data_IF_006401382061
#
_entry.id   IF_006401382061
#
_cell.length_a   1.000
_cell.length_b   1.000
_cell.length_c   1.000
_cell.angle_alpha   90.00
_cell.angle_beta   90.00
_cell.angle_gamma   90.00
#
_symmetry.space_group_name_H-M   'P 1'
#
loop_
_entity.id
_entity.type
_entity.pdbx_description
1 polymer ?
#
# COMPACT_ATOMS: atom_id res chain seq x y z
N UNK A 1 -14.32 -3.40 -105.45
CA UNK A 1 -15.55 -3.10 -104.38
C UNK A 1 -15.41 -3.91 -103.54
N UNK A 2 -15.31 -3.36 -102.23
CA UNK A 2 -15.47 -3.21 -100.91
C UNK A 2 -14.65 -2.69 -100.37
N UNK A 3 -14.93 -1.67 -98.90
CA UNK A 3 -14.87 -0.73 -98.23
C UNK A 3 -13.71 -1.71 -97.33
N UNK A 4 -13.22 -0.61 -95.91
CA UNK A 4 -13.42 -0.61 -95.17
C UNK A 4 -12.60 0.33 -94.60
N UNK A 5 -13.22 1.06 -93.82
CA UNK A 5 -12.91 2.25 -92.77
C UNK A 5 -12.00 2.35 -91.73
N UNK A 6 -11.39 2.88 -91.23
CA UNK A 6 -10.10 3.17 -90.22
C UNK A 6 -11.14 3.27 -88.97
N UNK A 7 -11.66 2.65 -87.69
CA UNK A 7 -11.90 2.93 -87.14
C UNK A 7 -10.64 3.47 -85.10
N UNK A 8 -11.11 4.28 -84.28
CA UNK A 8 -9.73 4.83 -83.45
C UNK A 8 -10.19 3.17 -82.19
N UNK A 9 -9.31 3.20 -81.91
CA UNK A 9 -8.56 2.40 -81.04
C UNK A 9 -8.28 3.48 -79.46
N UNK A 10 -9.83 2.89 -78.70
CA UNK A 10 -10.36 3.67 -77.32
C UNK A 10 -9.71 2.72 -76.42
N UNK A 11 -8.68 3.31 -75.59
CA UNK A 11 -7.70 2.34 -74.88
C UNK A 11 -8.86 2.47 -73.40
N UNK A 12 -9.14 1.40 -72.95
CA UNK A 12 -10.21 1.05 -71.51
C UNK A 12 -9.37 1.14 -70.45
N UNK A 13 -9.45 2.42 -69.79
CA UNK A 13 -8.84 2.00 -68.22
C UNK A 13 -9.85 1.23 -67.21
N UNK A 14 -9.09 0.38 -66.68
CA UNK A 14 -9.91 -0.55 -65.59
C UNK A 14 -8.94 0.42 -64.30
N UNK A 15 -9.75 1.28 -63.66
CA UNK A 15 -9.42 1.98 -62.69
C UNK A 15 -9.86 0.46 -61.49
N UNK A 16 -9.09 -0.07 -60.71
CA UNK A 16 -9.66 -0.83 -60.16
C UNK A 16 -9.69 0.37 -58.48
N UNK A 17 -10.83 0.36 -58.16
CA UNK A 17 -12.13 0.98 -57.28
C UNK A 17 -11.49 0.18 -56.23
N UNK A 18 -11.05 0.14 -55.39
CA UNK A 18 -11.56 -0.43 -53.88
C UNK A 18 -12.06 0.10 -53.22
N UNK A 19 -13.47 -0.23 -53.57
CA UNK A 19 -14.54 0.26 -52.32
C UNK A 19 -14.85 -0.05 -51.12
N UNK A 20 -13.74 0.11 -50.77
CA UNK A 20 -13.80 0.38 -48.94
C UNK A 20 -15.39 0.58 -48.54
N UNK A 21 -16.36 -0.20 -48.24
CA UNK A 21 -17.74 0.24 -48.12
C UNK A 21 -17.02 0.93 -46.63
N UNK A 22 -17.97 2.20 -46.08
CA UNK A 22 -18.01 2.61 -44.91
C UNK A 22 -18.81 1.69 -43.94
N UNK A 23 -19.39 0.92 -44.01
CA UNK A 23 -19.68 -0.14 -43.22
C UNK A 23 -18.58 -1.45 -42.92
N UNK A 24 -17.41 -1.30 -44.00
CA UNK A 24 -16.26 -1.75 -43.17
C UNK A 24 -15.40 -1.50 -41.97
N UNK A 25 -15.32 0.26 -42.11
CA UNK A 25 -14.55 0.93 -41.39
C UNK A 25 -15.55 0.79 -39.94
N UNK A 26 -16.83 0.79 -39.78
CA UNK A 26 -17.48 1.20 -39.04
C UNK A 26 -17.30 0.06 -37.97
N UNK A 27 -17.35 -1.52 -38.99
CA UNK A 27 -16.66 -2.29 -38.09
C UNK A 27 -15.70 -2.53 -37.75
N UNK A 28 -14.49 -1.76 -37.80
CA UNK A 28 -13.88 -1.96 -37.89
C UNK A 28 -13.08 -1.07 -36.38
N UNK A 29 -13.49 0.17 -36.87
CA UNK A 29 -13.49 1.19 -35.44
C UNK A 29 -14.33 0.34 -34.57
N UNK A 30 -15.47 -0.67 -34.88
CA UNK A 30 -15.92 -1.01 -33.72
C UNK A 30 -15.16 -2.47 -32.97
N UNK A 31 -14.68 -3.00 -33.13
CA UNK A 31 -13.83 -3.82 -33.35
C UNK A 31 -12.28 -3.44 -32.46
N UNK A 32 -11.85 -2.21 -32.99
CA UNK A 32 -10.91 -1.53 -32.03
C UNK A 32 -11.50 -0.88 -31.04
N UNK A 33 -12.38 -0.52 -30.81
CA UNK A 33 -13.27 -0.27 -29.06
C UNK A 33 -13.66 -1.32 -28.43
N UNK A 34 -13.99 -2.56 -29.00
CA UNK A 34 -13.83 -3.72 -28.11
C UNK A 34 -12.30 -4.37 -27.42
N UNK A 35 -11.09 -3.67 -28.00
CA UNK A 35 -10.29 -4.41 -27.85
C UNK A 35 -9.66 -4.16 -26.26
N UNK A 36 -10.15 -3.00 -25.34
CA UNK A 36 -9.96 -2.01 -24.51
C UNK A 36 -9.86 -2.87 -22.80
N UNK A 37 -10.49 -4.16 -22.93
CA UNK A 37 -11.14 -4.87 -21.61
C UNK A 37 -10.33 -6.15 -21.81
N UNK A 38 -9.10 -6.03 -21.43
CA UNK A 38 -8.35 -7.11 -20.57
C UNK A 38 -8.78 -6.94 -19.21
N UNK A 39 -8.87 -8.36 -18.47
CA UNK A 39 -9.48 -8.17 -17.06
C UNK A 39 -7.86 -7.30 -16.63
N UNK A 40 -8.13 -6.60 -16.12
CA UNK A 40 -7.44 -6.13 -14.93
C UNK A 40 -6.90 -7.15 -13.66
N UNK A 41 -5.92 -7.97 -13.54
CA UNK A 41 -5.66 -8.57 -13.24
C UNK A 41 -5.52 -8.00 -11.71
N UNK A 42 -6.39 -8.21 -10.48
CA UNK A 42 -6.83 -7.84 -9.14
C UNK A 42 -5.38 -8.18 -8.65
N UNK A 43 -4.30 -7.20 -8.76
CA UNK A 43 -3.25 -8.04 -7.73
C UNK A 43 -3.19 -8.47 -6.38
N UNK A 44 -4.07 -7.91 -5.82
CA UNK A 44 -3.79 -8.46 -4.36
C UNK A 44 -4.90 -9.50 -4.02
N UNK A 45 -5.89 -9.55 -4.99
CA UNK A 45 -6.66 -11.04 -5.35
C UNK A 45 -5.48 -12.62 -5.61
N UNK A 46 -4.33 -12.00 -6.17
CA UNK A 46 -2.95 -12.96 -6.43
C UNK A 46 -2.07 -12.92 -5.25
N UNK A 47 -2.10 -11.86 -4.48
CA UNK A 47 -1.42 -11.81 -3.49
C UNK A 47 -2.07 -12.72 -2.24
N UNK A 48 -3.30 -12.29 -2.22
CA UNK A 48 -3.98 -12.99 -1.24
C UNK A 48 -4.56 -14.40 -1.46
N UNK A 49 -4.61 -14.89 -2.54
CA UNK A 49 -3.87 -16.37 -3.15
C UNK A 49 -2.67 -16.97 -2.46
N UNK A 50 -1.76 -16.19 -2.77
CA UNK A 50 -0.59 -17.03 -2.03
C UNK A 50 -0.46 -16.64 -0.93
N UNK A 51 -0.87 -15.69 -0.39
CA UNK A 51 -1.19 -16.10 1.09
C UNK A 51 -1.75 -16.70 1.82
N UNK A 52 -3.04 -17.02 1.15
CA UNK A 52 -3.74 -18.13 1.78
C UNK A 52 -3.45 -19.54 1.64
N UNK A 53 -2.39 -20.15 0.22
CA UNK A 53 -1.52 -21.01 0.30
C UNK A 53 -0.35 -21.13 1.07
N UNK A 54 0.01 -20.29 2.18
CA UNK A 54 1.10 -20.29 2.98
C UNK A 54 2.38 -20.01 2.11
N UNK A 55 2.03 -19.43 0.74
CA UNK A 55 2.95 -19.09 -0.25
C UNK A 55 3.93 -17.89 0.09
N UNK A 56 4.31 -17.27 1.10
CA UNK A 56 4.72 -16.00 1.52
C UNK A 56 5.82 -15.54 0.45
N UNK A 57 7.07 -16.13 0.02
CA UNK A 57 7.79 -15.65 -1.06
C UNK A 57 6.92 -15.46 -2.35
N UNK A 58 6.36 -16.20 -3.11
CA UNK A 58 4.76 -16.26 -3.84
C UNK A 58 4.76 -14.75 -3.47
N UNK A 59 3.97 -14.84 -2.54
CA UNK A 59 3.50 -13.25 -2.41
C UNK A 59 4.31 -12.04 -2.16
N UNK A 60 5.83 -11.90 -1.70
CA UNK A 60 6.33 -11.20 -1.95
C UNK A 60 6.85 -10.95 -3.32
N UNK A 61 7.22 -11.85 -3.98
CA UNK A 61 7.53 -11.78 -5.45
C UNK A 61 6.44 -10.81 -6.26
N UNK A 62 5.50 -11.35 -6.09
CA UNK A 62 4.06 -10.67 -7.05
C UNK A 62 4.06 -8.84 -6.60
N UNK A 63 4.03 -8.68 -4.93
CA UNK A 63 4.26 -7.15 -4.45
C UNK A 63 5.79 -6.51 -5.01
N UNK A 64 6.92 -6.95 -5.14
CA UNK A 64 8.44 -6.63 -6.06
C UNK A 64 8.16 -6.78 -7.39
N UNK A 65 7.62 -7.26 -7.82
CA UNK A 65 7.73 -7.78 -9.27
C UNK A 65 6.69 -5.93 -9.78
N UNK A 66 5.25 -5.53 -8.73
CA UNK A 66 4.61 -4.73 -9.23
C UNK A 66 4.96 -3.30 -8.77
N UNK A 67 6.14 -2.89 -8.19
CA UNK A 67 6.58 -1.73 -7.49
C UNK A 67 6.61 -0.37 -8.71
N UNK A 68 6.88 -0.90 -9.75
CA UNK A 68 5.72 0.52 -10.76
C UNK A 68 4.71 0.66 -11.21
N UNK A 69 4.05 -0.38 -10.31
CA UNK A 69 2.51 -0.12 -10.68
C UNK A 69 2.02 0.59 -9.63
N UNK A 70 2.84 1.08 -8.18
CA UNK A 70 2.51 1.66 -7.37
C UNK A 70 2.14 3.37 -7.63
N UNK A 71 3.58 3.53 -8.52
CA UNK A 71 3.80 4.88 -8.60
C UNK A 71 4.62 5.54 -7.88
N UNK A 72 5.00 7.15 -7.96
CA UNK A 72 5.24 7.44 -7.01
C UNK A 72 4.82 8.05 -5.64
N UNK A 73 3.78 8.24 -5.56
CA UNK A 73 2.59 8.47 -4.85
C UNK A 73 2.07 7.70 -3.90
N UNK A 74 2.39 6.38 -4.10
CA UNK A 74 2.25 5.05 -3.08
C UNK A 74 3.23 4.21 -2.48
N UNK A 75 4.60 5.22 -2.58
CA UNK A 75 6.11 4.85 -2.04
C UNK A 75 5.82 4.15 -0.28
N UNK A 76 5.04 4.57 0.48
CA UNK A 76 4.48 4.31 1.61
C UNK A 76 3.66 2.88 1.45
N UNK A 77 2.40 3.23 0.64
CA UNK A 77 2.13 1.88 0.26
C UNK A 77 3.01 0.93 0.15
N UNK A 78 3.22 0.58 -0.77
CA UNK A 78 4.68 -0.28 -1.52
C UNK A 78 5.32 -0.48 -0.24
N UNK A 79 6.15 0.31 0.53
CA UNK A 79 6.69 -0.54 1.37
C UNK A 79 6.30 -1.11 2.72
N UNK A 80 4.75 -0.67 3.26
CA UNK A 80 4.16 -1.48 3.93
C UNK A 80 3.48 -2.91 3.73
N UNK A 81 3.56 -2.89 2.09
CA UNK A 81 3.22 -4.56 1.54
C UNK A 81 4.20 -5.09 1.58
N UNK A 82 5.06 -4.26 0.85
CA UNK A 82 6.35 -5.27 0.66
C UNK A 82 6.86 -5.93 2.06
N UNK A 83 7.10 -4.51 2.99
CA UNK A 83 7.43 -5.19 4.30
C UNK A 83 6.71 -6.39 5.19
N UNK A 84 5.53 -6.07 4.82
CA UNK A 84 4.75 -7.27 5.39
C UNK A 84 4.92 -8.63 4.81
N UNK A 85 5.26 -8.48 3.28
CA UNK A 85 4.95 -9.95 2.89
C UNK A 85 6.51 -10.59 2.98
N UNK A 86 7.79 -9.42 3.09
CA UNK A 86 8.88 -10.23 3.70
C UNK A 86 9.01 -10.77 4.59
N UNK A 87 8.21 -10.09 5.62
CA UNK A 87 8.20 -10.55 6.81
C UNK A 87 7.54 -12.09 7.59
N UNK A 88 6.53 -12.28 6.35
CA UNK A 88 5.75 -13.37 6.38
C UNK A 88 6.46 -14.37 6.15
N UNK A 89 7.68 -14.31 4.83
CA UNK A 89 8.43 -14.65 4.20
C UNK A 89 9.57 -15.08 5.25
N UNK A 90 9.63 -14.43 5.98
CA UNK A 90 10.86 -14.40 7.13
C UNK A 90 12.16 -13.94 6.95
N UNK A 91 12.00 -12.85 5.95
CA UNK A 91 12.81 -12.07 5.84
C UNK A 91 12.92 -10.79 6.45
N UNK A 92 13.37 -11.16 7.58
CA UNK A 92 12.87 -10.12 8.73
C UNK A 92 14.27 -8.79 8.47
N UNK A 93 15.48 -9.15 8.35
CA UNK A 93 16.13 -7.70 8.00
C UNK A 93 15.99 -6.94 6.39
N UNK A 94 15.65 -7.86 5.96
CA UNK A 94 14.90 -6.56 4.52
C UNK A 94 13.30 -6.33 4.61
N UNK A 95 12.48 -6.67 5.30
CA UNK A 95 11.51 -6.58 6.06
C UNK A 95 11.75 -4.68 6.54
N UNK A 96 12.45 -5.04 7.69
CA UNK A 96 13.08 -4.09 8.61
C UNK A 96 13.90 -2.96 7.55
N UNK A 97 14.40 -2.73 6.56
CA UNK A 97 14.86 -2.00 5.59
C UNK A 97 13.72 -1.40 4.71
N UNK A 98 13.06 -1.98 4.03
CA UNK A 98 12.01 -1.64 3.49
C UNK A 98 10.60 -0.47 4.63
N UNK A 99 10.39 -1.22 5.76
CA UNK A 99 9.85 -0.76 6.38
C UNK A 99 10.15 0.66 7.00
N UNK A 100 11.35 0.82 7.14
CA UNK A 100 12.63 2.17 7.58
C UNK A 100 12.13 2.90 6.47
N UNK A 101 12.25 2.27 5.25
CA UNK A 101 12.30 3.67 3.76
C UNK A 101 10.61 3.92 3.71
N UNK A 102 9.87 3.46 4.26
CA UNK A 102 8.14 3.73 4.46
C UNK A 102 7.83 4.57 6.08
N UNK A 103 8.42 4.45 6.50
CA UNK A 103 8.11 5.29 8.08
C UNK A 103 9.14 6.81 7.41
N UNK A 104 9.83 6.71 6.66
CA UNK A 104 11.29 8.17 6.51
C UNK A 104 10.33 8.55 5.36
N UNK A 105 9.84 8.14 4.37
CA UNK A 105 8.50 8.63 3.52
C UNK A 105 7.01 9.08 4.74
N UNK A 106 6.31 8.52 5.51
CA UNK A 106 5.86 9.10 6.08
C UNK A 106 5.95 10.30 6.62
N UNK A 107 7.48 10.28 7.34
CA UNK A 107 8.30 11.21 8.04
C UNK A 107 8.05 12.63 7.08
N UNK A 108 8.31 12.42 5.89
CA UNK A 108 8.96 13.60 5.08
C UNK A 108 7.67 14.23 4.68
N UNK A 109 6.70 13.49 4.36
CA UNK A 109 5.20 13.66 3.66
C UNK A 109 5.01 14.73 5.17
N UNK A 110 4.84 14.24 5.97
CA UNK A 110 4.11 15.03 7.42
C UNK A 110 4.81 16.36 7.78
N UNK A 111 5.78 16.14 7.29
CA UNK A 111 6.80 17.88 7.47
C UNK A 111 6.65 17.96 6.20
N UNK A 112 6.24 17.65 5.24
CA UNK A 112 6.13 19.09 4.04
C UNK A 112 4.12 19.14 4.19
N UNK A 113 3.84 18.35 4.87
CA UNK A 113 1.98 18.92 5.06
C UNK A 113 2.15 19.95 6.14
N UNK A 114 2.74 20.39 7.29
CA UNK A 114 2.68 21.42 8.10
C UNK A 114 3.74 22.72 7.68
N UNK A 115 4.72 22.01 6.57
CA UNK A 115 5.66 23.39 5.97
C UNK A 115 4.44 23.79 4.91
N UNK A 116 3.40 23.57 4.30
CA UNK A 116 3.11 23.66 2.44
C UNK A 116 1.45 23.78 3.06
N UNK A 117 0.80 24.07 4.46
CA UNK A 117 -0.32 24.36 4.66
C UNK A 117 -1.23 25.29 3.62
N UNK A 118 -0.76 25.64 2.55
CA UNK A 118 -1.38 26.81 1.87
C UNK A 118 -1.84 26.43 -0.02
N UNK A 119 -1.28 25.05 -0.32
CA UNK A 119 -1.29 24.94 -1.83
C UNK A 119 -2.45 23.11 -1.74
N UNK A 120 -2.64 22.70 -0.61
CA UNK A 120 -3.21 21.49 -0.76
C UNK A 120 -5.07 21.70 -1.03
N UNK A 121 -5.29 23.27 -0.19
CA UNK A 121 -6.67 23.25 -0.26
C UNK A 121 -7.49 23.45 -2.18
N UNK A 122 -6.67 23.39 -2.98
CA UNK A 122 -6.80 24.11 -4.53
C UNK A 122 -7.09 22.93 -5.06
N UNK A 123 -6.16 22.18 -5.01
CA UNK A 123 -6.33 20.28 -5.62
C UNK A 123 -6.80 19.70 -5.32
N UNK A 124 -7.67 18.11 -6.34
CA UNK A 124 -8.10 17.14 -5.74
C UNK A 124 -7.13 16.36 -4.92
N UNK A 125 -8.06 15.46 -4.11
CA UNK A 125 -7.52 14.59 -3.02
C UNK A 125 -6.42 13.36 -3.63
N UNK A 126 -6.53 13.05 -4.99
CA UNK A 126 -5.96 11.80 -5.27
C UNK A 126 -5.24 12.39 -6.29
N UNK A 127 -4.42 13.94 -5.80
CA UNK A 127 -3.08 14.66 -6.32
C UNK A 127 -2.44 14.47 -5.56
N UNK A 128 -2.94 14.31 -4.00
CA UNK A 128 -1.62 13.94 -2.78
C UNK A 128 -0.70 12.43 -2.79
N UNK A 129 0.44 12.18 -2.19
CA UNK A 129 1.08 11.36 -2.18
C UNK A 129 0.31 10.48 -0.68
N UNK A 130 0.08 8.79 -0.93
CA UNK A 130 -0.22 8.35 0.21
C UNK A 130 0.35 8.12 1.07
N UNK A 131 0.00 8.24 2.31
CA UNK A 131 0.63 8.62 3.93
C UNK A 131 0.16 7.00 4.84
N UNK A 132 -0.28 6.74 4.46
CA UNK A 132 -1.11 6.10 5.51
C UNK A 132 -1.94 6.36 6.45
N UNK A 133 -2.75 5.77 6.76
CA UNK A 133 -3.90 6.14 8.42
C UNK A 133 -3.19 5.65 8.93
N UNK A 134 -3.15 6.44 10.37
CA UNK A 134 -2.46 6.74 11.66
C UNK A 134 -2.50 5.06 12.34
N UNK A 135 -3.13 4.52 11.90
CA UNK A 135 -2.83 3.01 12.90
C UNK A 135 -2.10 2.20 11.82
N UNK A 136 -1.87 2.36 10.41
CA UNK A 136 -0.73 2.11 9.52
C UNK A 136 0.52 2.21 9.73
N UNK A 137 0.52 3.65 10.17
CA UNK A 137 1.80 4.14 10.79
C UNK A 137 2.36 3.69 12.00
N UNK A 138 1.64 3.60 12.49
CA UNK A 138 1.91 2.51 14.06
C UNK A 138 2.42 1.22 13.72
N UNK A 139 1.84 0.57 13.08
CA UNK A 139 1.89 -0.93 12.48
C UNK A 139 3.29 -0.87 11.83
N UNK A 140 4.13 -0.14 11.14
CA UNK A 140 5.21 -0.43 10.65
C UNK A 140 6.44 -0.24 11.96
N UNK A 141 6.07 0.37 12.96
CA UNK A 141 7.16 0.09 13.75
C UNK A 141 6.49 -1.28 14.99
N UNK A 142 5.67 -1.71 14.53
CA UNK A 142 4.85 -2.91 15.74
C UNK A 142 5.53 -3.97 14.42
N UNK A 143 5.22 -3.81 13.40
CA UNK A 143 6.08 -4.77 12.73
C UNK A 143 7.73 -5.09 12.45
N UNK A 144 8.35 -3.95 12.47
CA UNK A 144 10.18 -3.99 12.79
C UNK A 144 10.31 -4.55 14.31
N UNK A 145 9.50 -3.78 14.94
CA UNK A 145 9.72 -4.24 16.41
C UNK A 145 9.72 -6.14 16.66
N UNK A 146 8.77 -6.59 16.35
CA UNK A 146 8.76 -7.99 15.81
C UNK A 146 9.68 -8.83 15.50
N UNK A 147 9.97 -7.91 14.19
CA UNK A 147 11.47 -8.51 13.52
C UNK A 147 12.55 -8.62 14.23
N UNK A 148 12.87 -7.63 14.63
CA UNK A 148 14.04 -7.49 15.43
C UNK A 148 14.03 -8.48 16.93
N UNK A 149 12.77 -8.64 17.35
CA UNK A 149 12.35 -9.37 18.30
C UNK A 149 12.71 -11.03 18.10
N UNK A 150 12.63 -11.23 16.97
CA UNK A 150 12.65 -13.11 16.30
C UNK A 150 13.56 -13.03 15.99
N UNK A 151 14.26 -11.69 15.39
CA UNK A 151 15.72 -12.22 15.69
C UNK A 151 17.16 -12.28 16.66
N UNK A 152 16.37 -12.18 17.81
CA UNK A 152 17.24 -11.91 19.03
C UNK A 152 17.34 -10.28 19.34
N UNK A 153 17.37 -9.36 18.39
CA UNK A 153 18.01 -7.60 18.67
C UNK A 153 16.84 -7.01 19.46
N UNK A 154 16.77 -7.52 20.43
CA UNK A 154 16.61 -6.89 21.74
C UNK A 154 16.37 -5.59 21.65
N UNK A 155 17.64 -5.03 21.95
CA UNK A 155 17.90 -3.18 22.15
C UNK A 155 17.24 -2.23 20.75
N UNK A 156 17.37 -2.90 19.69
CA UNK A 156 16.88 -2.83 18.34
C UNK A 156 14.92 -2.88 18.30
N UNK A 157 14.67 -3.87 18.56
CA UNK A 157 12.88 -3.65 19.30
C UNK A 157 13.06 -2.70 19.97
N UNK A 158 13.52 -2.83 21.00
CA UNK A 158 13.65 -1.42 22.21
C UNK A 158 13.29 0.00 21.29
N UNK A 159 14.40 0.17 20.68
CA UNK A 159 14.43 1.05 19.69
C UNK A 159 12.53 1.64 18.95
N UNK A 160 12.15 0.51 18.63
CA UNK A 160 10.99 0.69 17.63
C UNK A 160 9.94 0.68 19.15
N UNK A 161 9.86 -0.04 20.23
CA UNK A 161 8.65 -0.11 21.35
C UNK A 161 9.02 1.90 21.34
N UNK A 162 10.09 2.76 21.54
CA UNK A 162 9.99 3.76 22.09
C UNK A 162 9.57 4.56 20.45
N UNK A 163 9.67 4.70 19.31
CA UNK A 163 9.19 4.51 18.47
C UNK A 163 7.71 4.75 18.23
N UNK A 164 6.70 3.47 18.74
CA UNK A 164 5.46 3.09 18.80
C UNK A 164 4.94 4.64 19.55
N UNK A 165 5.49 4.86 20.77
CA UNK A 165 5.31 5.26 22.23
C UNK A 165 5.29 6.72 21.44
N UNK A 166 6.31 7.49 20.99
CA UNK A 166 6.29 8.53 20.06
C UNK A 166 5.27 8.93 19.29
N UNK A 167 4.89 7.49 18.39
CA UNK A 167 4.03 8.07 17.65
C UNK A 167 2.15 8.28 17.84
N UNK A 168 2.22 7.53 18.59
CA UNK A 168 0.96 7.26 19.77
C UNK A 168 0.76 8.88 20.39
N UNK A 169 2.16 9.52 21.05
CA UNK A 169 1.62 10.44 22.01
C UNK A 169 1.37 11.86 20.86
N UNK A 170 2.29 11.91 19.88
CA UNK A 170 1.93 12.83 18.61
C UNK A 170 0.33 12.83 17.83
N UNK A 171 0.14 11.26 17.70
CA UNK A 171 -1.26 11.48 17.43
C UNK A 171 -2.24 11.66 18.23
N UNK A 172 -1.93 11.31 19.68
CA UNK A 172 -2.80 11.81 20.13
C UNK A 172 -3.26 13.47 21.09
N UNK A 173 -1.37 14.26 20.69
CA UNK A 173 -2.05 15.36 20.59
C UNK A 173 -2.32 16.44 19.58
N UNK A 174 -2.52 15.78 18.45
CA UNK A 174 -2.75 16.10 16.87
C UNK A 174 -4.22 16.57 17.20
N UNK A 175 -5.05 15.64 17.61
CA UNK A 175 -6.72 15.61 17.55
C UNK A 175 -6.97 15.83 18.89
N UNK A 176 -8.49 16.74 18.64
CA UNK A 176 -8.61 16.62 20.23
C UNK A 176 -10.81 15.98 19.62
N UNK A 177 -10.67 15.29 18.22
CA UNK A 177 -12.10 14.44 18.39
C UNK A 177 -11.89 13.22 18.97
N UNK A 178 -13.20 12.49 19.65
CA UNK A 178 -12.99 11.49 20.15
C UNK A 178 -13.16 10.20 19.63
N UNK A 179 -13.30 10.19 18.18
CA UNK A 179 -13.56 8.98 17.35
C UNK A 179 -11.74 8.90 16.55
N UNK A 180 -10.99 9.69 16.60
CA UNK A 180 -10.31 9.34 16.30
C UNK A 180 -9.06 8.57 16.72
N UNK A 181 -8.47 8.09 15.79
CA UNK A 181 -7.06 6.89 16.25
C UNK A 181 -6.43 7.57 16.97
N UNK A 182 -6.04 7.44 17.91
CA UNK A 182 -5.16 8.65 19.43
C UNK A 182 -4.26 7.08 19.87
N UNK A 183 -4.42 6.19 20.07
CA UNK A 183 -3.81 5.48 21.04
C UNK A 183 -4.01 3.48 20.58
N UNK A 184 -3.28 3.05 20.75
CA UNK A 184 -3.15 1.95 20.23
C UNK A 184 -3.06 0.20 21.81
N UNK A 185 -3.83 -0.32 22.30
CA UNK A 185 -3.71 -1.10 23.03
C UNK A 185 -3.21 -2.69 22.58
N UNK A 186 -3.07 -3.14 21.62
CA UNK A 186 -1.86 -3.97 20.53
C UNK A 186 -0.95 -3.59 20.74
N UNK A 187 -0.37 -2.41 20.26
CA UNK A 187 1.05 -2.10 20.36
C UNK A 187 1.30 -1.69 21.86
N UNK A 188 0.60 -1.14 22.63
CA UNK A 188 1.32 -0.54 23.67
C UNK A 188 1.04 -2.05 24.73
N UNK A 189 0.63 -3.09 24.38
CA UNK A 189 0.78 -4.33 25.08
C UNK A 189 1.60 -5.34 24.95
N UNK A 190 2.42 -4.91 23.29
CA UNK A 190 3.64 -5.36 22.46
C UNK A 190 4.61 -4.97 23.38
N UNK A 191 4.53 -3.21 23.22
CA UNK A 191 5.85 -2.88 24.19
C UNK A 191 6.01 -3.15 25.95
N UNK A 192 4.63 -3.24 26.33
CA UNK A 192 5.09 -4.05 27.48
C UNK A 192 5.97 -5.07 27.84
N UNK A 193 5.49 -6.26 26.54
CA UNK A 193 6.42 -7.05 26.42
C UNK A 193 7.93 -7.02 26.22
N UNK A 194 8.16 -6.22 25.28
CA UNK A 194 9.34 -5.81 24.47
C UNK A 194 10.28 -5.50 25.98
N UNK A 195 9.57 -4.65 26.88
CA UNK A 195 10.77 -3.60 28.23
C UNK A 195 10.76 -5.03 28.91
N UNK A 196 9.54 -5.49 29.15
CA UNK A 196 9.71 -7.02 30.45
C UNK A 196 10.87 -7.69 30.06
N UNK A 197 10.70 -7.94 28.44
CA UNK A 197 11.70 -9.07 28.07
C UNK A 197 13.29 -8.87 28.23
N UNK A 198 13.53 -7.17 28.70
CA UNK A 198 14.63 -6.54 28.73
C UNK A 198 15.17 -6.19 30.53
N UNK A 199 14.50 -7.23 30.79
CA UNK A 199 14.49 -6.20 32.76
C UNK A 199 13.61 -4.68 32.67
N UNK A 200 13.24 -4.11 31.75
CA UNK A 200 12.64 -2.92 32.16
C UNK A 200 11.71 -2.96 32.46
N UNK A 201 11.29 -3.01 33.89
CA UNK A 201 10.18 -2.99 34.68
C UNK A 201 9.44 -2.06 34.94
N UNK A 202 9.89 -0.93 35.01
CA UNK A 202 9.26 0.57 34.73
C UNK A 202 8.35 0.58 33.91
N UNK A 203 9.03 0.82 32.67
CA UNK A 203 8.45 1.03 31.74
C UNK A 203 7.82 -0.22 31.21
N UNK A 204 7.79 -1.27 31.49
CA UNK A 204 6.67 -2.14 30.82
C UNK A 204 5.57 -2.14 32.15
N UNK A 205 5.45 -1.77 33.12
CA UNK A 205 4.71 -1.19 33.77
C UNK A 205 3.12 -0.53 33.60
N UNK A 206 4.19 0.59 32.58
CA UNK A 206 3.40 2.05 32.15
C UNK A 206 3.04 1.29 30.91
N UNK A 207 3.76 0.37 30.16
CA UNK A 207 2.91 0.05 28.69
C UNK A 207 1.85 -0.86 29.16
N UNK A 208 1.93 -1.25 29.97
CA UNK A 208 0.42 -2.33 30.30
C UNK A 208 -0.53 -1.78 30.70
N UNK A 209 -0.21 -1.07 31.54
CA UNK A 209 -1.64 -0.05 32.46
C UNK A 209 -1.87 0.63 31.27
N UNK A 210 -1.77 1.50 30.15
CA UNK A 210 -1.96 2.53 29.57
C UNK A 210 -2.91 1.19 28.38
N UNK A 211 -1.90 -0.03 28.05
CA UNK A 211 -2.88 -0.91 27.41
C UNK A 211 -4.15 -1.60 27.70
N UNK A 212 -4.14 -1.53 29.04
CA UNK A 212 -5.21 -1.82 29.99
C UNK A 212 -6.34 -0.85 29.89
N UNK A 213 -5.86 0.44 30.11
CA UNK A 213 -6.41 1.47 29.78
C UNK A 213 -7.19 1.84 28.57
N UNK A 214 -6.40 1.23 27.31
CA UNK A 214 -7.12 1.52 26.08
C UNK A 214 -7.93 0.41 25.52
N UNK A 215 -7.53 -0.67 26.07
CA UNK A 215 -8.28 -1.89 25.30
C UNK A 215 -9.85 -1.62 26.06
N UNK A 216 -10.21 -1.03 27.94
CA UNK A 216 -11.22 -1.18 28.18
C UNK A 216 -12.20 0.07 27.86
N UNK A 217 -11.79 1.15 27.03
CA UNK A 217 -12.03 2.50 26.47
C UNK A 217 -12.36 1.99 25.41
N UNK A 218 -11.88 1.07 24.38
CA UNK A 218 -12.17 0.43 22.89
C UNK A 218 -13.04 -0.67 23.03
N UNK A 219 -13.28 -1.28 24.12
CA UNK A 219 -14.03 -2.26 24.20
C UNK A 219 -15.44 -2.77 23.23
N UNK A 220 -16.10 -1.65 23.76
CA UNK A 220 -17.86 -1.45 22.67
C UNK A 220 -17.62 -1.69 21.49
N UNK A 221 -16.28 -1.02 21.21
CA UNK A 221 -16.58 -1.05 19.52
C UNK A 221 -15.14 -2.09 18.73
N UNK A 222 -14.71 -2.43 19.35
CA UNK A 222 -13.00 -3.58 18.79
C UNK A 222 -13.96 -4.61 19.03
N UNK A 223 -14.51 -5.23 20.38
CA UNK A 223 -14.95 -6.42 20.75
C UNK A 223 -14.06 -7.43 21.34
N UNK A 224 -12.50 -6.77 21.55
CA UNK A 224 -11.62 -7.49 21.90
C UNK A 224 -11.65 -6.94 23.85
N UNK A 225 -11.64 -8.49 24.04
CA UNK A 225 -11.67 -8.79 25.58
C UNK A 225 -10.13 -7.93 26.25
N UNK A 226 -9.92 -7.77 27.01
CA UNK A 226 -8.88 -7.43 27.75
C UNK A 226 -7.94 -8.31 28.25
N UNK A 227 -6.49 -8.92 27.54
CA UNK A 227 -6.19 -10.07 27.85
C UNK A 227 -5.89 -9.98 29.90
N UNK A 228 -6.09 -11.30 30.42
CA UNK A 228 -6.19 -11.77 32.08
C UNK A 228 -5.08 -11.70 32.23
N UNK A 229 -3.76 -10.97 31.91
CA UNK A 229 -2.38 -11.40 32.76
C UNK A 229 -2.21 -9.46 32.57
N UNK A 230 -2.66 -8.93 32.14
CA UNK A 230 -2.67 -7.69 32.16
C UNK A 230 -3.74 -6.74 33.56
#
# INVERSE_FOLDING_TARGET
>A
MSSLASGPTALIQVRWGFFISTQFLSVLVALSLLAGCGPSVNRYLLIETSLRAHDHKGADAIVAAAEKDYGSKSRVLYGMDRGMTLQLAGDYQQSNAVLEQAEDEVDRLYTRRIRTETLAFMTNDTALPYEGDPYEQVLINVLKALNYATMGQWQDALVEARRIDHRLNVLSDRTKEKNAYRDDGFARYLTGILYESTGDVNNAFIAYRKAYETLEATRAWSHTAVPSQL
#
